data_IF_640648057316
#
_entry.id   IF_640648057316
#
_cell.length_a   1.000
_cell.length_b   1.000
_cell.length_c   1.000
_cell.angle_alpha   90.00
_cell.angle_beta   90.00
_cell.angle_gamma   90.00
#
_symmetry.space_group_name_H-M   'P 1'
#
loop_
_entity.id
_entity.type
_entity.pdbx_description
1 polymer ?
#
# COMPACT_ATOMS: atom_id res chain seq x y z
N UNK A 1 -3.36 -6.69 5.28
CA UNK A 1 -4.31 -8.03 5.58
C UNK A 1 -4.98 -9.09 4.19
N UNK A 2 -4.94 -10.49 4.66
CA UNK A 2 -5.18 -10.88 3.70
C UNK A 2 -6.79 -11.54 4.00
N UNK A 3 -7.71 -11.31 3.20
CA UNK A 3 -9.15 -11.89 3.78
C UNK A 3 -9.21 -13.58 3.10
N UNK A 4 -8.78 -14.35 4.44
CA UNK A 4 -8.92 -15.41 4.44
C UNK A 4 -10.04 -16.47 5.37
N UNK A 5 -9.90 -17.64 5.23
CA UNK A 5 -10.73 -18.57 6.12
C UNK A 5 -11.44 -18.03 7.41
N UNK A 6 -9.95 -17.35 8.10
CA UNK A 6 -10.42 -16.74 9.51
C UNK A 6 -11.49 -15.53 9.18
N UNK A 7 -11.98 -15.16 8.68
CA UNK A 7 -13.14 -14.08 8.37
C UNK A 7 -14.16 -14.74 8.74
N UNK A 8 -14.22 -16.21 8.32
CA UNK A 8 -15.87 -16.77 7.74
C UNK A 8 -16.45 -16.67 9.44
N UNK A 9 -15.51 -16.32 10.61
CA UNK A 9 -16.69 -16.27 11.76
C UNK A 9 -16.95 -14.94 11.84
N UNK A 10 -16.49 -13.95 11.34
CA UNK A 10 -17.01 -12.72 11.56
C UNK A 10 -17.75 -12.46 10.75
N UNK A 11 -18.13 -12.86 9.37
CA UNK A 11 -18.83 -12.95 8.46
C UNK A 11 -19.98 -13.60 8.89
N UNK A 12 -20.57 -14.73 9.53
CA UNK A 12 -21.62 -15.53 9.56
C UNK A 12 -22.22 -14.20 11.37
N UNK A 13 -21.17 -13.77 11.90
CA UNK A 13 -21.85 -12.92 13.19
C UNK A 13 -22.20 -11.59 12.67
N UNK A 14 -21.75 -10.98 11.10
CA UNK A 14 -22.30 -9.71 11.18
C UNK A 14 -23.42 -9.76 10.36
N UNK A 15 -23.50 -11.27 9.75
CA UNK A 15 -24.95 -11.62 8.71
C UNK A 15 -26.23 -11.64 10.07
N UNK A 16 -25.46 -12.42 10.89
CA UNK A 16 -26.78 -12.99 11.78
C UNK A 16 -27.49 -11.85 12.47
N UNK A 17 -26.23 -10.95 13.00
CA UNK A 17 -26.72 -9.92 13.46
C UNK A 17 -27.31 -8.71 12.83
N UNK A 18 -27.37 -8.73 10.98
CA UNK A 18 -27.78 -7.97 10.61
C UNK A 18 -29.44 -8.69 10.31
N UNK A 19 -29.38 -10.32 10.17
CA UNK A 19 -31.16 -10.46 10.20
C UNK A 19 -31.96 -10.72 11.22
N UNK A 20 -30.60 -10.55 12.56
CA UNK A 20 -31.77 -10.13 13.95
C UNK A 20 -32.07 -8.92 14.17
N UNK A 21 -31.29 -7.72 13.82
CA UNK A 21 -31.93 -6.05 13.55
C UNK A 21 -33.01 -6.11 12.91
N UNK A 22 -32.85 -6.83 11.95
CA UNK A 22 -34.11 -6.76 10.52
C UNK A 22 -34.97 -7.31 11.46
N UNK A 23 -35.18 -8.50 11.72
CA UNK A 23 -36.02 -9.25 12.53
C UNK A 23 -36.93 -8.24 13.44
N UNK A 24 -36.42 -8.14 14.47
CA UNK A 24 -36.31 -7.28 15.65
C UNK A 24 -37.05 -5.47 14.77
N UNK A 25 -36.41 -5.37 13.96
CA UNK A 25 -36.86 -3.97 12.98
C UNK A 25 -38.43 -3.79 12.32
N UNK A 26 -38.48 -4.64 11.34
CA UNK A 26 -39.76 -4.84 10.46
C UNK A 26 -41.18 -4.71 11.20
N UNK A 27 -41.21 -5.45 12.49
CA UNK A 27 -42.77 -5.03 13.71
C UNK A 27 -42.65 -4.03 13.89
N UNK A 28 -41.82 -2.68 14.29
CA UNK A 28 -41.83 -2.00 14.82
C UNK A 28 -42.01 -0.46 13.77
N UNK A 29 -41.29 -0.75 12.46
CA UNK A 29 -41.37 -0.33 11.16
C UNK A 29 -42.57 -0.08 10.56
N UNK A 30 -43.63 -1.76 10.67
CA UNK A 30 -44.56 -1.48 10.26
C UNK A 30 -46.03 -1.17 11.66
N UNK A 31 -45.73 -0.78 12.71
CA UNK A 31 -46.74 -0.47 13.40
C UNK A 31 -46.51 1.53 13.91
N UNK A 32 -45.75 1.62 12.62
CA UNK A 32 -45.08 3.34 12.86
C UNK A 32 -44.24 3.96 13.76
N UNK A 33 -44.01 2.98 14.77
CA UNK A 33 -43.42 3.36 15.70
C UNK A 33 -41.48 3.37 15.59
N UNK A 34 -41.08 3.46 14.33
CA UNK A 34 -39.86 3.33 13.94
C UNK A 34 -39.21 4.63 14.01
N UNK A 35 -38.19 4.88 14.57
CA UNK A 35 -37.51 6.13 14.52
C UNK A 35 -36.93 6.65 15.85
N UNK A 36 -35.61 7.51 16.05
CA UNK A 36 -33.98 7.59 16.41
C UNK A 36 -35.10 7.57 17.82
N UNK A 37 -36.14 8.26 17.85
CA UNK A 37 -36.18 8.77 19.57
C UNK A 37 -36.85 7.66 20.49
N UNK A 38 -37.15 6.22 19.65
CA UNK A 38 -37.97 5.53 20.31
C UNK A 38 -36.95 4.35 20.76
N UNK A 39 -37.17 3.46 21.71
CA UNK A 39 -37.02 2.66 22.57
C UNK A 39 -35.94 1.67 21.64
N UNK A 40 -36.36 1.00 20.75
CA UNK A 40 -35.69 0.38 19.70
C UNK A 40 -34.68 1.31 18.70
N UNK A 41 -35.29 2.39 18.43
CA UNK A 41 -33.85 3.20 17.42
C UNK A 41 -32.74 3.92 17.98
N UNK A 42 -33.53 4.03 19.92
CA UNK A 42 -31.95 4.29 20.56
C UNK A 42 -31.34 2.99 20.70
N UNK A 43 -31.69 2.27 20.72
CA UNK A 43 -30.94 0.67 21.01
C UNK A 43 -29.98 0.74 19.65
N UNK A 44 -30.45 0.64 18.92
CA UNK A 44 -29.37 0.78 17.31
C UNK A 44 -28.64 1.54 17.22
N UNK A 45 -28.88 3.53 17.77
CA UNK A 45 -27.99 4.06 18.19
C UNK A 45 -26.93 4.10 18.85
N UNK A 46 -27.48 3.49 19.82
CA UNK A 46 -26.26 2.84 21.08
C UNK A 46 -25.60 2.39 20.76
N UNK A 47 -25.90 0.88 20.19
CA UNK A 47 -24.89 -0.07 19.38
C UNK A 47 -24.03 0.51 18.33
N UNK A 48 -24.38 1.09 17.68
CA UNK A 48 -23.79 2.03 15.90
C UNK A 48 -22.42 2.68 16.70
N UNK A 49 -22.96 3.55 17.98
CA UNK A 49 -22.03 4.88 18.59
C UNK A 49 -20.86 3.95 19.42
N UNK A 50 -21.63 2.91 20.09
CA UNK A 50 -20.53 1.79 20.38
C UNK A 50 -19.15 0.76 19.50
N UNK A 51 -19.79 0.55 18.56
CA UNK A 51 -19.07 0.08 17.70
C UNK A 51 -18.07 1.11 16.93
N UNK A 52 -18.46 2.24 16.24
CA UNK A 52 -17.76 3.21 15.90
C UNK A 52 -16.68 3.47 17.26
N UNK A 53 -16.94 4.10 18.16
CA UNK A 53 -15.88 4.44 19.77
C UNK A 53 -15.04 3.07 19.67
N UNK A 54 -15.08 1.75 19.77
CA UNK A 54 -14.49 0.86 19.73
C UNK A 54 -13.54 0.87 17.94
N UNK A 55 -14.32 0.58 17.24
CA UNK A 55 -13.20 1.08 15.99
C UNK A 55 -12.34 2.42 15.87
N UNK A 56 -12.36 3.53 16.63
CA UNK A 56 -11.90 4.67 16.41
C UNK A 56 -10.48 4.27 17.99
N UNK A 57 -10.86 3.23 18.86
CA UNK A 57 -9.76 2.92 19.58
C UNK A 57 -8.58 1.69 18.94
N UNK A 58 -8.94 1.48 17.41
CA UNK A 58 -7.45 0.96 16.84
C UNK A 58 -6.40 1.89 17.38
N UNK A 59 -6.57 3.35 17.11
CA UNK A 59 -5.89 4.27 16.48
C UNK A 59 -5.15 4.95 17.65
N UNK A 60 -6.05 4.45 18.66
CA UNK A 60 -5.34 4.57 19.85
C UNK A 60 -3.99 3.84 20.53
N UNK A 61 -4.83 2.64 20.31
CA UNK A 61 -3.75 1.51 20.36
C UNK A 61 -2.68 1.06 19.33
N UNK A 62 -2.70 2.20 18.56
CA UNK A 62 -1.58 1.70 17.65
C UNK A 62 -0.33 2.88 18.22
N UNK A 63 -0.93 4.29 18.98
CA UNK A 63 0.00 4.95 19.40
C UNK A 63 0.20 4.72 21.16
N UNK A 64 -0.09 3.99 21.39
CA UNK A 64 0.08 3.41 23.15
C UNK A 64 0.72 1.43 22.68
N UNK A 65 1.97 1.14 22.17
CA UNK A 65 1.84 0.05 22.21
C UNK A 65 2.30 -0.85 23.72
N UNK A 66 2.23 -0.16 24.33
CA UNK A 66 2.68 -0.90 25.95
C UNK A 66 0.84 -1.45 26.32
N UNK A 67 -0.06 -1.17 26.07
CA UNK A 67 -1.33 -1.53 25.66
C UNK A 67 -1.62 -2.85 25.14
N UNK A 68 -0.94 -4.22 25.74
CA UNK A 68 -1.09 -5.85 24.67
C UNK A 68 -2.49 -6.01 24.95
N UNK A 69 -3.32 -5.06 24.80
CA UNK A 69 -4.55 -6.04 24.96
C UNK A 69 -5.15 -6.72 23.89
N UNK A 70 -4.73 -7.99 23.63
CA UNK A 70 -5.01 -8.61 22.67
C UNK A 70 -4.08 -9.27 21.44
N UNK A 71 -4.22 -9.70 20.28
CA UNK A 71 -3.22 -9.72 19.19
C UNK A 71 -3.92 -8.58 18.39
N UNK A 72 -2.94 -7.86 17.66
CA UNK A 72 -3.17 -6.72 16.45
C UNK A 72 -4.17 -7.29 15.82
N UNK A 73 -4.07 -8.42 15.12
CA UNK A 73 -5.06 -9.03 13.75
C UNK A 73 -6.23 -9.00 14.34
N UNK A 74 -6.97 -9.54 15.56
CA UNK A 74 -8.20 -9.37 16.12
C UNK A 74 -8.81 -8.15 16.20
N UNK A 75 -8.29 -7.06 16.63
CA UNK A 75 -8.64 -5.80 16.53
C UNK A 75 -8.75 -5.32 15.32
N UNK A 76 -8.01 -5.69 14.41
CA UNK A 76 -8.20 -5.28 12.83
C UNK A 76 -9.38 -5.79 12.00
N UNK A 77 -9.55 -7.31 12.43
CA UNK A 77 -10.51 -8.00 11.85
C UNK A 77 -11.97 -7.53 12.84
N UNK A 78 -12.23 -7.06 14.07
CA UNK A 78 -13.32 -6.64 14.78
C UNK A 78 -13.22 -5.25 14.47
N UNK A 79 -11.86 -3.96 13.98
CA UNK A 79 -12.38 -2.60 13.50
C UNK A 79 -13.52 -2.94 12.36
N UNK A 80 -13.03 -3.80 10.96
CA UNK A 80 -13.42 -3.89 9.80
C UNK A 80 -14.94 -4.55 10.04
N UNK A 81 -15.20 -5.37 10.68
CA UNK A 81 -16.55 -5.81 10.77
C UNK A 81 -17.60 -5.41 11.93
N UNK A 82 -17.33 -4.68 12.63
CA UNK A 82 -18.17 -4.29 13.74
C UNK A 82 -18.06 -2.81 13.17
N UNK A 83 -17.28 -1.99 12.33
CA UNK A 83 -17.27 -0.45 11.46
C UNK A 83 -18.31 -0.64 10.39
N UNK A 84 -18.03 -2.02 9.15
CA UNK A 84 -19.32 -2.47 8.44
C UNK A 84 -20.46 -2.81 9.36
N UNK A 85 -20.74 -3.28 10.17
CA UNK A 85 -22.13 -3.70 10.98
C UNK A 85 -22.68 -1.77 11.30
N UNK A 86 -22.30 -1.28 11.77
CA UNK A 86 -22.02 0.45 12.47
C UNK A 86 -23.25 0.79 10.87
N UNK A 87 -23.11 0.56 9.78
CA UNK A 87 -24.10 1.32 8.59
C UNK A 87 -25.29 0.66 9.28
N UNK A 88 -26.14 -0.66 9.19
CA UNK A 88 -26.96 -0.55 8.95
C UNK A 88 -27.31 -0.55 10.52
N UNK A 89 -26.78 -0.19 11.81
CA UNK A 89 -27.62 -0.12 13.09
C UNK A 89 -27.80 1.24 13.05
N UNK A 90 -26.76 2.56 12.30
CA UNK A 90 -27.75 3.51 11.70
C UNK A 90 -28.90 3.49 11.06
N UNK A 91 -28.64 3.28 9.38
CA UNK A 91 -29.95 3.21 9.61
C UNK A 91 -31.29 2.71 10.10
N UNK A 92 -31.35 1.64 10.61
CA UNK A 92 -32.34 1.09 11.92
C UNK A 92 -32.57 2.05 12.30
N UNK A 93 -31.55 2.93 13.07
CA UNK A 93 -31.90 4.04 14.00
C UNK A 93 -32.56 5.39 13.58
N UNK A 94 -32.13 5.91 12.39
CA UNK A 94 -32.68 6.74 11.71
C UNK A 94 -33.69 6.72 10.92
N UNK A 95 -34.51 5.50 11.32
CA UNK A 95 -36.05 4.63 10.42
C UNK A 95 -35.48 5.14 8.82
N UNK A 96 -33.99 5.12 8.46
CA UNK A 96 -34.08 5.41 6.63
C UNK A 96 -34.69 6.37 6.43
N UNK A 97 -34.24 7.81 7.36
CA UNK A 97 -34.88 9.14 7.20
C UNK A 97 -33.74 9.80 8.13
N UNK A 98 -33.12 10.68 7.36
CA UNK A 98 -32.51 11.82 8.15
C UNK A 98 -32.96 13.19 7.92
N UNK A 99 -33.76 13.79 9.31
CA UNK A 99 -34.16 15.07 9.28
C UNK A 99 -33.22 16.06 9.70
N UNK A 100 -33.02 17.00 8.83
CA UNK A 100 -32.09 18.21 9.31
C UNK A 100 -30.23 18.01 9.09
N UNK A 101 -29.99 19.10 9.40
CA UNK A 101 -28.69 19.22 8.70
C UNK A 101 -27.61 18.09 9.34
N UNK A 102 -27.73 17.72 10.77
CA UNK A 102 -26.97 17.57 11.08
C UNK A 102 -26.75 15.75 10.85
N UNK A 103 -28.00 15.31 10.87
CA UNK A 103 -28.29 14.14 10.92
C UNK A 103 -28.17 13.50 9.65
N UNK A 104 -28.34 14.48 8.49
CA UNK A 104 -28.09 14.50 7.06
C UNK A 104 -26.28 13.96 6.99
N UNK A 105 -25.51 15.22 7.55
CA UNK A 105 -24.43 14.71 7.38
C UNK A 105 -23.52 13.52 8.13
N UNK A 106 -24.19 13.60 9.53
CA UNK A 106 -24.05 11.86 9.96
C UNK A 106 -24.05 10.65 8.97
N UNK A 107 -25.03 10.68 8.49
CA UNK A 107 -25.46 9.80 7.39
C UNK A 107 -24.70 9.61 6.09
N UNK A 108 -24.54 10.86 5.65
CA UNK A 108 -23.44 10.86 4.43
C UNK A 108 -21.84 10.77 4.96
N UNK A 109 -21.21 11.16 6.21
CA UNK A 109 -20.04 10.67 6.60
C UNK A 109 -19.78 9.34 7.02
N UNK A 110 -21.03 8.50 7.88
CA UNK A 110 -21.18 6.85 7.75
C UNK A 110 -20.90 5.99 6.45
N UNK A 111 -21.41 6.20 5.08
CA UNK A 111 -21.39 5.88 3.84
C UNK A 111 -20.34 6.24 3.49
N UNK A 112 -19.68 7.64 3.78
CA UNK A 112 -18.04 7.67 3.47
C UNK A 112 -17.29 6.76 3.87
N UNK A 113 -17.05 7.22 5.28
CA UNK A 113 -16.20 6.09 6.15
C UNK A 113 -16.36 4.67 5.56
N UNK A 114 -17.72 3.71 5.75
CA UNK A 114 -17.47 2.54 5.33
C UNK A 114 -17.24 2.22 3.94
N UNK A 115 -17.57 3.26 2.96
CA UNK A 115 -16.97 3.22 1.81
C UNK A 115 -15.50 2.85 1.19
N UNK A 116 -14.93 4.20 1.98
CA UNK A 116 -13.70 4.16 2.28
C UNK A 116 -13.10 3.14 2.81
N UNK A 117 -13.39 3.01 3.77
CA UNK A 117 -12.83 1.34 4.36
C UNK A 117 -12.56 0.36 4.12
N UNK A 118 -13.92 -0.19 3.11
CA UNK A 118 -14.02 -1.09 1.92
C UNK A 118 -12.88 -0.85 1.10
N UNK A 119 -13.14 0.48 0.54
CA UNK A 119 -11.76 0.40 -0.07
C UNK A 119 -10.15 0.14 0.26
N UNK A 120 -10.38 0.67 1.56
CA UNK A 120 -8.53 0.06 1.89
C UNK A 120 -8.15 -1.30 2.71
N UNK A 121 -9.25 -1.77 3.30
CA UNK A 121 -9.60 -3.44 3.07
C UNK A 121 -8.78 -4.45 1.86
N UNK A 122 -9.34 -3.73 0.26
CA UNK A 122 -9.87 -4.41 -0.56
C UNK A 122 -8.11 -3.86 -1.15
N UNK A 123 -7.70 -2.32 -0.86
CA UNK A 123 -5.99 -2.37 -1.21
C UNK A 123 -5.12 -3.17 -0.60
N UNK A 124 -5.99 -3.40 0.84
CA UNK A 124 -4.41 -3.96 2.04
C UNK A 124 -4.84 -5.66 1.43
N UNK A 125 -6.09 -6.29 0.79
CA UNK A 125 -6.26 -7.72 0.29
C UNK A 125 -5.06 -7.77 -0.98
N UNK A 126 -5.27 -6.89 -1.89
CA UNK A 126 -4.60 -6.65 -3.38
C UNK A 126 -2.83 -6.94 -3.22
N UNK A 127 -2.55 -6.40 -2.12
CA UNK A 127 -1.25 -5.67 -2.41
C UNK A 127 -0.39 -7.24 -1.48
N UNK A 128 0.91 -7.69 -2.35
CA UNK A 128 1.31 -8.62 -2.40
C UNK A 128 2.23 -8.68 -0.43
N UNK A 129 1.58 -9.70 -0.04
CA UNK A 129 1.34 -9.85 1.20
C UNK A 129 3.37 -9.98 1.82
N UNK A 130 3.99 -10.06 1.09
CA UNK A 130 5.63 -10.17 1.38
C UNK A 130 5.95 -8.93 1.48
N UNK A 131 5.37 -7.77 1.43
CA UNK A 131 5.79 -6.44 1.38
C UNK A 131 5.60 -6.21 2.45
N UNK A 132 4.56 -6.26 3.27
CA UNK A 132 4.16 -5.38 4.30
C UNK A 132 4.80 -6.39 5.51
N UNK A 133 5.80 -7.56 5.60
CA UNK A 133 6.00 -8.62 6.51
C UNK A 133 7.77 -7.93 7.27
N UNK A 134 8.78 -7.74 6.52
CA UNK A 134 9.76 -7.20 6.59
C UNK A 134 10.13 -5.92 7.25
N UNK A 135 9.73 -4.88 6.75
CA UNK A 135 9.71 -3.43 7.02
C UNK A 135 8.55 -2.51 8.10
N UNK A 136 9.11 -1.94 8.96
CA UNK A 136 8.24 -0.78 9.48
C UNK A 136 8.28 0.01 8.44
N UNK A 137 7.01 0.84 8.49
CA UNK A 137 6.28 1.34 7.42
C UNK A 137 7.15 3.20 7.48
N UNK A 138 7.44 3.13 8.74
CA UNK A 138 8.11 4.69 8.87
C UNK A 138 9.71 4.61 8.38
N UNK A 139 10.29 3.56 8.42
CA UNK A 139 11.88 3.55 8.23
C UNK A 139 11.96 3.53 6.44
N UNK A 140 11.36 2.97 5.73
CA UNK A 140 11.25 2.98 4.55
C UNK A 140 11.24 3.87 3.91
N UNK A 141 10.56 5.45 4.17
CA UNK A 141 10.65 6.57 3.44
C UNK A 141 11.50 7.40 3.47
N UNK A 142 12.27 7.94 5.14
CA UNK A 142 13.45 8.13 5.46
C UNK A 142 14.67 7.20 4.69
N UNK A 143 14.56 6.31 4.26
CA UNK A 143 15.81 5.39 3.88
C UNK A 143 15.98 5.49 2.12
N UNK A 144 14.87 5.20 1.31
CA UNK A 144 14.58 5.30 0.04
C UNK A 144 15.65 6.41 -0.62
N UNK A 145 16.02 7.54 -0.01
CA UNK A 145 17.22 8.62 -0.45
C UNK A 145 18.23 7.28 -0.44
N UNK A 146 18.91 6.79 0.58
CA UNK A 146 20.40 6.30 1.01
C UNK A 146 20.27 5.06 -0.13
N UNK A 147 19.15 3.94 0.29
CA UNK A 147 18.94 2.82 -0.94
C UNK A 147 18.65 3.30 -2.54
N UNK A 148 18.77 4.33 -3.36
CA UNK A 148 18.96 4.75 -4.23
C UNK A 148 20.13 4.83 -4.77
N UNK A 149 21.12 5.61 -3.65
CA UNK A 149 22.08 5.92 -3.29
C UNK A 149 22.94 5.16 -3.78
N UNK A 150 23.03 3.64 -2.76
CA UNK A 150 23.55 2.43 -2.62
C UNK A 150 23.35 1.71 -3.83
N UNK A 151 22.14 1.60 -4.83
CA UNK A 151 22.26 1.25 -5.92
C UNK A 151 22.80 1.64 -7.45
N UNK A 152 22.41 3.30 -7.11
CA UNK A 152 23.70 3.99 -8.34
C UNK A 152 25.04 3.44 -7.84
N UNK A 153 25.60 3.85 -6.34
CA UNK A 153 27.10 3.71 -6.56
C UNK A 153 27.66 1.70 -6.78
N UNK A 154 26.56 0.73 -6.53
CA UNK A 154 26.65 -0.59 -6.87
C UNK A 154 27.02 -0.61 -8.63
N UNK A 155 25.33 -0.11 -9.57
CA UNK A 155 25.64 -0.32 -10.81
C UNK A 155 27.17 0.60 -11.22
N UNK A 156 27.77 1.93 -10.47
CA UNK A 156 28.72 2.39 -11.09
C UNK A 156 30.17 1.22 -11.16
N UNK A 157 30.27 0.75 -9.71
CA UNK A 157 30.80 -0.36 -9.67
C UNK A 157 30.91 -1.65 -10.89
N UNK A 158 29.84 -2.00 -11.33
CA UNK A 158 29.24 -2.45 -11.94
C UNK A 158 30.28 -2.34 -13.21
N UNK A 159 29.36 -1.39 -13.89
CA UNK A 159 29.93 -0.51 -15.10
C UNK A 159 31.41 -0.58 -15.14
N UNK A 160 32.12 0.58 -14.22
CA UNK A 160 33.57 0.30 -14.39
C UNK A 160 34.54 -1.16 -14.25
N UNK A 161 33.58 -2.47 -13.32
CA UNK A 161 34.20 -3.45 -13.72
C UNK A 161 34.21 -4.11 -15.63
N UNK A 162 33.20 -3.89 -16.21
CA UNK A 162 32.63 -4.44 -17.08
C UNK A 162 33.67 -3.33 -18.13
N UNK A 163 34.09 -2.13 -18.28
CA UNK A 163 34.60 -1.46 -19.11
C UNK A 163 36.43 -1.65 -18.94
N UNK A 164 36.45 -2.10 -17.53
CA UNK A 164 38.29 -2.54 -17.01
C UNK A 164 38.27 -4.21 -17.88
N UNK A 165 37.44 -4.72 -17.47
CA UNK A 165 37.11 -6.45 -18.20
C UNK A 165 37.78 -5.99 -19.91
N UNK A 166 36.85 -5.50 -20.40
CA UNK A 166 37.67 -4.94 -21.76
C UNK A 166 38.37 -4.54 -22.66
N UNK A 167 38.86 -3.04 -21.54
CA UNK A 167 40.22 -2.76 -22.10
C UNK A 167 41.06 -3.54 -22.56
N UNK A 168 41.64 -2.82 -23.38
CA UNK A 168 42.71 -3.71 -23.85
C UNK A 168 44.34 -3.68 -22.83
N UNK A 169 44.66 -4.48 -22.84
CA UNK A 169 45.64 -4.77 -21.75
C UNK A 169 47.14 -3.70 -21.94
N UNK A 170 46.83 -2.59 -21.38
CA UNK A 170 47.63 -1.88 -21.74
C UNK A 170 48.74 -2.18 -20.84
N UNK A 171 49.87 -2.65 -21.23
CA UNK A 171 51.52 -2.89 -20.44
C UNK A 171 51.39 -3.80 -19.49
N UNK A 172 52.01 -5.00 -19.41
CA UNK A 172 52.75 -5.76 -18.67
C UNK A 172 52.35 -7.40 -19.03
N UNK A 173 53.21 -8.43 -20.17
CA UNK A 173 53.61 -9.67 -19.59
C UNK A 173 52.51 -10.41 -19.53
N UNK A 174 51.63 -10.30 -20.22
CA UNK A 174 50.46 -11.60 -20.46
C UNK A 174 49.94 -12.06 -21.94
N UNK A 175 50.98 -13.13 -21.84
CA UNK A 175 51.13 -13.73 -23.46
C UNK A 175 50.27 -14.48 -23.16
N UNK A 176 49.46 -14.80 -24.83
CA UNK A 176 48.78 -15.58 -25.44
C UNK A 176 47.95 -16.48 -24.95
N UNK A 177 46.66 -15.95 -24.77
CA UNK A 177 45.50 -16.61 -24.86
C UNK A 177 44.68 -15.76 -25.43
N UNK A 178 44.73 -14.64 -25.44
CA UNK A 178 43.47 -13.39 -25.84
C UNK A 178 43.97 -13.09 -27.85
N UNK A 179 44.33 -13.76 -28.21
CA UNK A 179 45.02 -12.79 -29.64
C UNK A 179 44.29 -14.02 -31.07
N UNK A 180 43.15 -13.98 -30.81
CA UNK A 180 41.83 -14.27 -31.84
C UNK A 180 40.66 -13.83 -32.05
N UNK A 181 40.73 -12.47 -31.09
CA UNK A 181 39.42 -11.71 -31.46
C UNK A 181 39.96 -10.10 -31.72
N UNK A 182 40.10 -9.57 -32.59
CA UNK A 182 40.61 -8.43 -33.52
C UNK A 182 40.08 -7.24 -32.70
N UNK A 183 41.30 -6.82 -31.98
CA UNK A 183 40.81 -5.74 -31.00
C UNK A 183 39.86 -4.42 -31.60
N UNK A 184 39.97 -3.65 -32.32
CA UNK A 184 39.33 -2.93 -33.07
C UNK A 184 37.68 -2.73 -33.21
N UNK A 185 37.01 -4.15 -33.37
CA UNK A 185 35.50 -4.25 -32.75
C UNK A 185 34.94 -3.94 -31.75
N UNK A 186 35.70 -4.45 -30.88
CA UNK A 186 35.08 -4.04 -28.99
C UNK A 186 35.54 -2.94 -28.95
N UNK A 187 35.75 -2.08 -29.44
CA UNK A 187 35.92 -0.43 -29.02
C UNK A 187 34.93 0.39 -28.68
N UNK A 188 33.89 -0.15 -30.50
CA UNK A 188 33.09 1.13 -30.38
C UNK A 188 31.72 0.20 -29.30
N UNK A 189 31.59 -1.12 -29.60
CA UNK A 189 30.71 -1.54 -28.38
C UNK A 189 30.74 -1.46 -26.73
N UNK A 190 31.95 -1.09 -26.21
CA UNK A 190 32.71 -0.50 -24.78
C UNK A 190 32.05 0.91 -24.76
N UNK A 191 32.53 1.43 -25.95
CA UNK A 191 31.84 2.96 -26.09
C UNK A 191 30.14 3.14 -26.28
N UNK A 192 29.71 1.88 -26.92
CA UNK A 192 28.06 1.77 -26.65
C UNK A 192 27.46 1.57 -25.36
N UNK A 193 28.29 0.43 -24.62
CA UNK A 193 28.04 0.32 -23.45
C UNK A 193 28.23 1.62 -22.34
N UNK A 194 28.92 2.41 -22.45
CA UNK A 194 29.26 3.77 -21.49
C UNK A 194 28.51 4.44 -22.15
N UNK A 195 28.09 4.76 -23.42
CA UNK A 195 26.82 5.63 -23.69
C UNK A 195 25.67 5.06 -22.71
N UNK A 196 25.28 3.81 -23.09
CA UNK A 196 23.83 3.06 -22.62
C UNK A 196 24.00 3.41 -21.32
N UNK A 197 25.07 2.86 -20.11
CA UNK A 197 25.15 3.24 -18.75
C UNK A 197 24.78 4.93 -18.75
N UNK A 198 25.65 5.59 -19.35
CA UNK A 198 25.52 6.83 -19.35
C UNK A 198 23.86 7.45 -19.34
N UNK A 199 23.26 7.26 -20.12
CA UNK A 199 22.38 7.44 -20.90
C UNK A 199 20.73 6.91 -20.33
N UNK A 200 21.17 6.14 -19.97
CA UNK A 200 19.76 5.14 -19.75
C UNK A 200 19.97 4.84 -18.20
N UNK A 201 21.12 3.53 -18.32
CA UNK A 201 20.85 3.13 -16.45
C UNK A 201 21.00 3.93 -15.25
N UNK A 202 21.94 4.94 -15.46
CA UNK A 202 22.63 6.08 -14.11
C UNK A 202 21.37 6.95 -14.15
N UNK A 203 20.92 7.37 -15.23
CA UNK A 203 19.90 8.14 -15.17
C UNK A 203 19.01 7.52 -14.53
N UNK A 204 18.08 6.35 -14.58
CA UNK A 204 17.11 5.38 -14.03
C UNK A 204 17.38 5.49 -12.63
N UNK A 205 18.77 4.56 -12.28
CA UNK A 205 19.16 4.97 -10.78
C UNK A 205 18.76 5.89 -9.81
N UNK A 206 19.16 6.76 -11.01
CA UNK A 206 19.54 7.97 -9.88
C UNK A 206 18.04 8.82 -9.96
N UNK A 207 16.83 8.83 -10.72
CA UNK A 207 15.68 9.50 -11.09
C UNK A 207 14.67 8.90 -9.65
N UNK A 208 14.03 9.98 -9.57
CA UNK A 208 12.37 9.73 -8.54
C UNK A 208 11.49 9.22 -9.15
N UNK A 209 10.82 8.23 -8.60
CA UNK A 209 9.73 7.61 -9.61
C UNK A 209 9.41 7.80 -10.48
N UNK A 210 8.47 9.43 -9.52
CA UNK A 210 7.97 10.29 -10.89
C UNK A 210 8.58 10.19 -12.27
N UNK A 211 9.48 10.47 -12.22
CA UNK A 211 10.53 10.94 -13.24
C UNK A 211 11.34 9.67 -14.19
N UNK A 212 11.29 8.41 -13.68
CA UNK A 212 11.90 7.21 -13.58
C UNK A 212 10.46 6.58 -14.66
N UNK A 213 9.49 6.72 -14.34
CA UNK A 213 8.26 5.81 -15.31
C UNK A 213 8.59 6.50 -16.24
N UNK A 214 8.99 7.56 -16.78
CA UNK A 214 9.00 8.20 -18.30
C UNK A 214 10.35 7.41 -18.87
N UNK A 215 11.54 6.47 -18.32
CA UNK A 215 12.85 6.44 -18.87
C UNK A 215 12.13 4.76 -19.52
N UNK A 216 13.11 4.58 -20.35
CA UNK A 216 13.00 3.43 -20.90
C UNK A 216 12.79 1.93 -20.21
N UNK A 217 14.02 1.61 -19.66
CA UNK A 217 14.18 0.91 -18.79
C UNK A 217 13.22 0.63 -16.96
N UNK A 218 12.58 1.31 -16.93
CA UNK A 218 11.40 1.35 -15.94
C UNK A 218 10.49 0.03 -16.74
N UNK A 219 10.05 -0.15 -18.21
CA UNK A 219 9.61 -1.30 -18.93
C UNK A 219 10.57 -1.98 -18.98
N UNK A 220 10.00 -3.61 -18.04
CA UNK A 220 10.92 -4.65 -17.59
C UNK A 220 11.33 -5.51 -19.06
N UNK A 221 10.44 -5.16 -19.80
CA UNK A 221 10.83 -5.85 -21.11
C UNK A 221 12.02 -5.12 -21.84
N UNK A 222 12.04 -3.95 -21.93
CA UNK A 222 12.66 -3.33 -22.34
C UNK A 222 14.27 -3.07 -21.68
N UNK A 223 13.84 -3.08 -20.57
CA UNK A 223 15.49 -3.59 -19.89
C UNK A 223 16.30 -4.65 -20.39
N UNK A 224 15.22 -5.92 -20.11
CA UNK A 224 16.05 -7.35 -20.54
C UNK A 224 16.66 -7.65 -21.84
N UNK A 225 15.67 -6.84 -22.89
CA UNK A 225 16.63 -6.84 -24.36
C UNK A 225 17.35 -5.90 -24.58
N UNK A 226 17.55 -4.81 -24.10
CA UNK A 226 18.83 -4.16 -23.58
C UNK A 226 19.87 -4.16 -23.29
N UNK A 227 20.01 -5.22 -21.91
CA UNK A 227 21.09 -6.28 -21.41
C UNK A 227 21.20 -7.28 -22.07
N UNK A 228 20.71 -8.02 -22.65
CA UNK A 228 20.94 -9.22 -23.61
C UNK A 228 21.24 -8.82 -24.74
N UNK A 229 21.40 -7.79 -25.48
CA UNK A 229 21.85 -6.97 -26.44
C UNK A 229 23.33 -7.26 -26.04
N UNK A 230 24.19 -6.55 -24.94
CA UNK A 230 25.25 -6.61 -24.87
C UNK A 230 26.02 -8.07 -24.22
N UNK A 231 24.50 -9.15 -23.32
CA UNK A 231 25.69 -10.36 -23.47
C UNK A 231 25.77 -11.09 -24.81
N UNK A 232 25.03 -10.49 -25.78
CA UNK A 232 25.31 -11.14 -26.83
C UNK A 232 26.48 -11.16 -28.03
N UNK A 233 27.06 -9.75 -27.77
CA UNK A 233 28.20 -9.10 -28.23
C UNK A 233 29.46 -9.27 -27.57
N UNK A 234 29.42 -8.76 -26.05
CA UNK A 234 30.73 -9.48 -25.05
C UNK A 234 30.76 -10.80 -24.67
N UNK A 235 32.02 -10.98 -24.33
CA UNK A 235 32.56 -12.36 -23.78
C UNK A 235 32.15 -12.66 -22.45
N UNK A 236 31.93 -13.76 -22.22
CA UNK A 236 30.89 -14.51 -20.77
C UNK A 236 31.75 -14.17 -19.85
N UNK A 237 33.08 -13.55 -20.32
CA UNK A 237 33.49 -12.95 -18.42
C UNK A 237 33.00 -11.85 -18.51
N UNK A 238 32.09 -10.74 -18.92
CA UNK A 238 31.58 -9.60 -18.94
C UNK A 238 29.76 -9.62 -18.33
N UNK A 239 29.37 -11.38 -18.45
CA UNK A 239 28.17 -11.40 -18.13
C UNK A 239 27.64 -11.32 -16.53
N UNK A 240 28.94 -11.44 -16.21
CA UNK A 240 28.32 -11.79 -14.42
C UNK A 240 28.05 -9.98 -13.97
N UNK A 241 28.76 -9.04 -14.39
CA UNK A 241 28.53 -7.98 -13.89
C UNK A 241 27.64 -6.92 -14.72
N UNK A 242 27.35 -7.38 -16.17
CA UNK A 242 26.02 -6.91 -16.73
C UNK A 242 24.86 -7.82 -15.59
N UNK A 243 24.68 -8.57 -15.71
CA UNK A 243 23.49 -9.64 -14.93
C UNK A 243 23.35 -8.74 -13.88
N UNK A 244 24.52 -8.77 -13.11
CA UNK A 244 24.28 -7.89 -11.42
C UNK A 244 23.89 -6.53 -11.89
N UNK A 245 24.02 -5.75 -13.17
CA UNK A 245 23.42 -4.57 -13.41
C UNK A 245 21.82 -4.49 -13.54
N UNK A 246 21.15 -5.60 -13.88
CA UNK A 246 20.12 -5.89 -14.55
C UNK A 246 19.42 -6.29 -13.34
N UNK A 247 19.96 -6.66 -12.25
CA UNK A 247 19.28 -7.28 -11.14
C UNK A 247 19.04 -5.71 -10.32
N UNK A 248 20.04 -4.84 -9.60
CA UNK A 248 20.33 -3.96 -9.80
C UNK A 248 18.99 -2.51 -10.21
N UNK A 249 18.73 -2.80 -11.71
CA UNK A 249 17.54 -2.07 -12.41
C UNK A 249 16.20 -2.60 -12.26
N UNK A 250 16.17 -3.98 -11.52
CA UNK A 250 14.85 -4.74 -11.00
C UNK A 250 14.81 -4.23 -9.68
N UNK A 251 15.68 -4.32 -8.78
CA UNK A 251 15.84 -3.75 -7.08
C UNK A 251 15.09 -2.62 -7.27
N UNK A 252 15.62 -1.34 -8.34
CA UNK A 252 15.43 -0.03 -8.12
C UNK A 252 13.67 -0.27 -8.28
N UNK A 253 12.99 -1.08 -9.65
CA UNK A 253 11.31 -1.17 -10.02
C UNK A 253 10.82 -1.63 -8.82
N UNK A 254 11.32 -2.69 -8.49
CA UNK A 254 10.60 -3.10 -6.81
C UNK A 254 10.75 -1.96 -5.77
N UNK A 255 11.68 -1.33 -5.50
CA UNK A 255 11.21 -0.18 -4.54
C UNK A 255 10.63 0.94 -4.92
N UNK A 256 10.26 1.34 -6.27
CA UNK A 256 9.51 2.23 -6.99
C UNK A 256 7.73 1.64 -6.53
N UNK A 257 8.00 0.87 -6.86
CA UNK A 257 6.69 -0.22 -6.57
C UNK A 257 6.30 0.22 -5.34
N UNK A 258 7.22 -0.30 -4.40
CA UNK A 258 6.76 -0.25 -3.08
C UNK A 258 6.50 1.05 -2.60
N UNK A 259 7.10 2.53 -3.08
CA UNK A 259 7.15 3.60 -2.86
C UNK A 259 5.28 3.81 -3.49
N UNK A 260 5.10 3.42 -4.53
CA UNK A 260 3.42 3.43 -4.73
C UNK A 260 2.48 3.27 -4.22
N UNK A 261 2.93 1.83 -3.89
CA UNK A 261 1.64 1.41 -2.78
C UNK A 261 1.65 2.04 -1.33
N UNK A 262 2.82 2.51 -0.82
CA UNK A 262 2.84 3.48 0.10
C UNK A 262 2.00 4.44 0.20
N UNK A 263 2.66 5.62 -0.48
CA UNK A 263 2.02 6.55 -0.85
C UNK A 263 0.00 6.48 -1.26
N UNK A 264 -0.49 5.28 -2.17
CA UNK A 264 -1.35 4.70 -1.95
C UNK A 264 -2.09 4.91 -0.76
N UNK A 265 -1.65 3.91 -0.01
CA UNK A 265 -1.86 3.78 1.26
C UNK A 265 -2.25 4.89 2.47
N UNK A 266 -1.02 5.54 2.72
CA UNK A 266 -0.99 6.96 2.98
C UNK A 266 -2.21 8.02 2.86
N UNK A 267 -2.14 7.99 1.35
CA UNK A 267 -3.30 9.34 0.93
C UNK A 267 -4.65 8.46 1.46
N UNK A 268 -4.99 7.53 1.33
CA UNK A 268 -6.14 6.70 1.43
C UNK A 268 -6.51 6.91 2.93
N UNK A 269 -5.36 6.96 4.41
CA UNK A 269 -5.61 7.21 5.03
C UNK A 269 -5.80 8.80 5.87
N UNK A 270 -4.91 9.58 5.13
CA UNK A 270 -5.41 11.13 5.28
C UNK A 270 -6.78 11.24 5.24
N UNK A 271 -7.85 10.70 4.14
CA UNK A 271 -8.61 10.80 3.95
C UNK A 271 -9.61 10.31 5.41
N UNK A 272 -9.81 8.62 4.77
CA UNK A 272 -9.94 7.92 6.23
C UNK A 272 -10.35 8.19 7.27
N UNK A 273 -8.97 8.78 7.84
CA UNK A 273 -8.83 9.22 9.54
C UNK A 273 -9.56 10.18 10.04
N UNK A 274 -9.54 11.69 9.20
CA UNK A 274 -10.24 12.65 9.50
C UNK A 274 -11.92 12.73 9.40
N UNK A 275 -12.12 11.99 8.29
CA UNK A 275 -13.47 11.25 8.21
C UNK A 275 -14.07 10.68 9.33
N UNK A 276 -13.33 9.89 9.71
CA UNK A 276 -13.72 8.83 10.77
C UNK A 276 -13.80 9.59 12.40
N UNK A 277 -12.94 10.29 12.39
CA UNK A 277 -12.69 11.26 13.38
C UNK A 277 -13.72 12.48 13.75
N UNK A 278 -14.15 12.87 12.45
CA UNK A 278 -15.16 13.84 12.19
C UNK A 278 -16.52 13.34 13.01
N UNK A 279 -16.75 11.99 12.06
CA UNK A 279 -18.17 11.40 12.33
C UNK A 279 -18.12 10.95 13.79
N UNK A 280 -17.13 10.56 14.27
CA UNK A 280 -17.24 10.51 15.83
C UNK A 280 -17.79 11.46 16.67
N UNK A 281 -16.87 12.49 16.08
CA UNK A 281 -17.09 13.60 16.99
C UNK A 281 -18.70 14.25 16.90
N UNK A 282 -19.29 14.27 15.53
CA UNK A 282 -20.55 14.63 15.45
C UNK A 282 -21.37 13.32 15.95
N UNK A 283 -21.41 12.39 15.99
CA UNK A 283 -22.08 11.33 16.39
C UNK A 283 -21.93 11.53 18.09
N UNK A 284 -21.21 11.82 19.07
CA UNK A 284 -21.19 12.40 20.21
C UNK A 284 -21.90 13.26 20.41
N UNK A 285 -21.52 14.74 19.68
CA UNK A 285 -22.57 15.80 19.47
C UNK A 285 -23.83 15.42 19.34
N UNK A 286 -24.34 14.68 18.68
CA UNK A 286 -25.92 14.50 17.87
C UNK A 286 -26.67 13.17 19.59
N UNK A 287 -25.71 12.36 20.07
CA UNK A 287 -26.03 11.47 21.43
C UNK A 287 -26.10 12.50 22.50
N UNK A 288 -25.09 13.56 22.86
CA UNK A 288 -25.22 14.60 24.02
C UNK A 288 -26.29 15.42 23.85
N UNK A 289 -26.39 15.77 22.41
CA UNK A 289 -28.40 16.83 21.84
C UNK A 289 -29.28 15.96 22.23
N UNK A 290 -29.16 14.70 21.92
CA UNK A 290 -30.20 13.67 22.12
C UNK A 290 -30.57 13.23 23.45
N UNK A 291 -29.40 13.45 24.43
CA UNK A 291 -30.13 13.31 25.94
C UNK A 291 -30.39 14.17 26.61
N UNK A 292 -30.37 15.75 26.27
CA UNK A 292 -30.69 16.91 26.38
C UNK A 292 -32.42 17.30 26.11
N UNK A 293 -32.92 16.88 25.30
CA UNK A 293 -33.98 17.14 24.82
C UNK A 293 -34.97 16.13 24.23
#
# INVERSE_FOLDING_TARGET
MRIDRTHLPWLWFTVAAIVLSVVVYVPYARDGQAGGGTAIGLTFGVLALAMMVFAALLSLRKRFPIWRIGRTRLWLKAHLWLGFLAGPMVLFHAAFHARGLLTNLLLWLTVMVIGSGVVGAWMQHTLPGKMFREVPYETIFDQIGVIRGQLVEEADRHAKNVTEMLAPARGAGATVVLTMLTVPELGEEVAAFDKFYASEVRPYLSAERGDATKLALYDRKVAVREFDNFRTVFPQAAWEPIGAMEEVCEEKRQLDHQVKLHRMLHGWLLCHLPMSAALLLLALVHAVGALRY
#
